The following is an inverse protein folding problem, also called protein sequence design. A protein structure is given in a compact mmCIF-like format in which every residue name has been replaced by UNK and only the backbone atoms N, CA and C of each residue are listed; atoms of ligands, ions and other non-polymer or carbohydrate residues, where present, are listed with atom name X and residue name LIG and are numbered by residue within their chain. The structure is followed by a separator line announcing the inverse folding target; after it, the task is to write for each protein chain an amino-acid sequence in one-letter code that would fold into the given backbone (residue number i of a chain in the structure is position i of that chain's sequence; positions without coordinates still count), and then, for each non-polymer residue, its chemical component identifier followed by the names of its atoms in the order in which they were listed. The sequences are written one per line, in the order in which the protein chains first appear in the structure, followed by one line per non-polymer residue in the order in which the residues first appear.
data_IF_326785754282
#
_entry.id   IF_326785754282
#
_cell.length_a   1.000
_cell.length_b   1.000
_cell.length_c   1.000
_cell.angle_alpha   90.00
_cell.angle_beta   90.00
_cell.angle_gamma   90.00
#
_symmetry.space_group_name_H-M   'P 1'
#
loop_
_entity.id
_entity.type
_entity.pdbx_description
1 polymer ?
#
# COMPACT_ATOMS: atom_id res chain seq x y z
N UNK A 1 8.51 -31.22 10.16
CA UNK A 1 7.92 -30.01 10.36
C UNK A 1 7.40 -29.45 10.13
N UNK A 2 6.76 -28.13 11.21
CA UNK A 2 5.04 -28.12 10.92
C UNK A 2 5.48 -27.03 9.95
N UNK A 3 4.41 -27.33 8.82
CA UNK A 3 3.83 -26.69 7.55
C UNK A 3 3.71 -25.55 8.15
N UNK A 4 4.68 -24.48 8.56
CA UNK A 4 4.32 -22.86 8.95
C UNK A 4 3.82 -22.01 7.40
N UNK A 5 2.47 -22.13 7.81
CA UNK A 5 2.30 -21.46 6.75
C UNK A 5 1.92 -20.26 6.99
N UNK A 6 2.77 -19.45 5.74
CA UNK A 6 3.02 -17.89 5.94
C UNK A 6 2.10 -17.12 6.50
N UNK A 7 2.09 -16.28 7.29
CA UNK A 7 0.60 -15.42 7.85
C UNK A 7 0.54 -14.24 6.44
N UNK A 8 -0.40 -14.12 6.30
CA UNK A 8 -0.64 -12.54 5.19
C UNK A 8 -0.51 -11.50 6.00
N UNK A 9 0.29 -10.59 5.27
CA UNK A 9 0.61 -9.35 5.83
C UNK A 9 -0.11 -8.24 5.06
N UNK A 10 -1.13 -7.43 4.77
CA UNK A 10 -1.73 -6.33 4.11
C UNK A 10 -1.18 -4.90 4.63
N UNK A 11 -0.49 -4.09 4.03
CA UNK A 11 -0.34 -2.94 3.81
C UNK A 11 -1.21 -2.03 2.80
N UNK A 12 -1.65 -1.26 3.52
CA UNK A 12 -3.02 -0.97 3.05
C UNK A 12 -2.68 0.98 2.71
N UNK A 13 -2.63 1.60 1.99
CA UNK A 13 -2.85 2.79 1.58
C UNK A 13 -3.49 3.93 0.59
N UNK A 14 -3.35 5.17 0.85
CA UNK A 14 -3.44 5.83 -0.48
C UNK A 14 -2.19 6.03 -1.35
N UNK A 15 -2.42 6.03 -2.55
CA UNK A 15 -1.41 6.66 -3.76
C UNK A 15 -0.73 7.59 -2.64
N UNK A 16 0.85 7.69 -2.82
CA UNK A 16 1.54 9.15 -2.28
C UNK A 16 1.45 9.22 -1.11
N UNK A 17 1.00 8.22 -0.45
CA UNK A 17 1.41 8.27 1.53
C UNK A 17 2.22 8.18 2.12
N UNK A 18 3.15 7.41 1.32
CA UNK A 18 4.30 6.78 1.39
C UNK A 18 4.57 5.26 2.04
N UNK A 19 3.28 4.43 1.65
CA UNK A 19 3.15 3.04 1.49
C UNK A 19 4.50 2.37 0.73
N UNK A 20 5.00 3.42 -0.54
CA UNK A 20 5.97 2.08 -0.91
C UNK A 20 7.05 2.14 -0.36
N UNK A 21 7.49 3.30 0.56
CA UNK A 21 8.32 3.74 1.43
C UNK A 21 8.16 2.46 2.86
N UNK A 22 7.10 2.51 3.65
CA UNK A 22 7.06 1.81 4.32
C UNK A 22 7.10 0.33 3.96
N UNK A 23 6.51 -0.23 2.91
CA UNK A 23 6.90 -1.86 2.10
C UNK A 23 8.63 -1.87 1.87
N UNK A 24 9.08 -0.99 0.72
CA UNK A 24 10.26 -1.02 1.10
C UNK A 24 11.07 -1.68 2.60
N UNK A 25 10.61 -0.47 3.49
CA UNK A 25 11.76 -1.16 5.05
C UNK A 25 11.26 -2.52 5.71
N UNK A 26 9.51 -2.88 5.26
CA UNK A 26 9.28 -4.06 5.83
C UNK A 26 9.80 -5.44 5.15
N UNK A 27 9.89 -4.71 3.67
CA UNK A 27 11.02 -6.33 2.71
C UNK A 27 12.33 -6.58 2.82
N UNK A 28 13.17 -5.09 4.25
CA UNK A 28 14.08 -5.36 4.58
C UNK A 28 14.23 -6.28 5.51
N UNK A 29 13.50 -6.88 6.11
CA UNK A 29 13.45 -8.14 6.95
C UNK A 29 13.04 -9.52 7.04
N UNK A 30 13.96 -10.43 7.36
CA UNK A 30 14.20 -11.85 7.42
C UNK A 30 12.87 -12.14 7.30
N UNK A 31 12.00 -12.31 7.97
CA UNK A 31 10.74 -13.25 8.22
C UNK A 31 9.44 -12.17 7.08
N UNK A 32 10.07 -11.22 6.21
CA UNK A 32 8.83 -10.77 5.85
C UNK A 32 8.97 -10.65 3.94
N UNK A 33 8.11 -11.58 3.72
CA UNK A 33 8.25 -11.51 2.12
C UNK A 33 7.27 -10.19 1.81
N UNK A 34 7.74 -9.60 1.05
CA UNK A 34 7.31 -7.96 0.99
C UNK A 34 6.62 -8.11 -0.78
N UNK A 35 5.69 -8.23 -1.04
CA UNK A 35 5.23 -8.01 -2.46
C UNK A 35 5.16 -6.42 -2.95
N UNK A 36 5.19 -5.81 -3.63
CA UNK A 36 4.93 -4.77 -4.60
C UNK A 36 3.54 -4.77 -5.17
N UNK A 37 2.20 -4.35 -5.04
CA UNK A 37 1.20 -4.14 -5.66
C UNK A 37 0.80 -5.70 -6.36
N UNK A 38 0.88 -6.37 -6.00
CA UNK A 38 0.59 -7.81 -6.47
C UNK A 38 -1.02 -7.66 -6.52
N UNK A 39 -1.81 -7.74 -7.46
CA UNK A 39 -3.02 -7.54 -7.89
C UNK A 39 -4.06 -9.27 -8.25
N UNK A 40 -2.58 -9.87 -7.68
CA UNK A 40 -3.43 -11.58 -8.10
C UNK A 40 -3.42 -12.21 -6.95
N UNK A 41 -3.30 -13.70 -6.74
CA UNK A 41 -3.24 -14.35 -5.75
C UNK A 41 -1.70 -14.78 -5.07
N UNK A 42 -0.80 -14.23 -5.51
CA UNK A 42 0.70 -14.66 -5.46
C UNK A 42 1.08 -14.70 -4.08
N UNK A 43 0.77 -13.23 -3.04
CA UNK A 43 0.37 -13.51 -1.68
C UNK A 43 0.23 -14.42 -0.75
N UNK A 44 -0.28 -15.42 -1.55
CA UNK A 44 -0.95 -16.64 -0.91
C UNK A 44 0.35 -17.94 -1.27
N UNK A 45 1.20 -17.75 -2.17
CA UNK A 45 1.98 -18.72 -2.70
C UNK A 45 3.53 -18.80 -2.18
N UNK A 46 3.81 -17.33 -1.94
CA UNK A 46 5.01 -17.46 -1.18
C UNK A 46 5.36 -18.55 0.09
N UNK A 47 6.54 -19.00 0.80
CA UNK A 47 6.74 -19.74 1.29
C UNK A 47 8.48 -19.19 1.91
N UNK A 48 8.67 -20.36 2.77
CA UNK A 48 10.05 -19.96 3.70
C UNK A 48 10.44 -18.52 4.93
N UNK A 49 9.30 -17.74 4.89
CA UNK A 49 8.95 -16.72 5.75
C UNK A 49 7.91 -16.41 6.62
N UNK A 50 7.58 -16.28 8.22
CA UNK A 50 6.69 -15.83 8.42
C UNK A 50 5.54 -15.22 8.17
N UNK A 51 5.54 -13.83 7.28
CA UNK A 51 4.88 -13.46 7.15
C UNK A 51 4.75 -13.29 5.31
N UNK A 52 3.73 -13.26 4.20
CA UNK A 52 3.27 -12.72 3.14
C UNK A 52 2.68 -11.68 3.19
N UNK A 53 3.86 -10.42 3.26
CA UNK A 53 3.41 -9.19 3.07
C UNK A 53 3.30 -8.44 0.80
N UNK A 54 1.86 -7.89 1.67
CA UNK A 54 1.55 -7.31 0.17
C UNK A 54 1.16 -5.68 -0.13
N UNK A 55 2.17 -4.61 -0.62
CA UNK A 55 1.65 -3.52 -0.17
C UNK A 55 0.24 -3.20 -1.54
N UNK A 56 -0.86 -2.71 -1.05
CA UNK A 56 -2.01 -2.41 -2.30
C UNK A 56 -2.33 -1.03 -2.10
N UNK A 57 -2.76 -0.39 -2.99
CA UNK A 57 -3.68 1.02 -2.85
C UNK A 57 -5.12 0.64 -2.91
N UNK A 58 -5.83 1.39 -1.52
CA UNK A 58 -7.14 1.39 -1.20
C UNK A 58 -7.75 1.86 -2.58
N UNK A 59 -8.97 1.30 -2.82
CA UNK A 59 -9.85 2.05 -3.53
C UNK A 59 -9.45 1.63 -5.30
N UNK A 60 -7.95 1.94 -5.56
CA UNK A 60 -7.87 1.52 -7.18
C UNK A 60 -7.50 0.05 -7.01
N UNK A 61 -6.75 -0.86 -5.95
CA UNK A 61 -6.47 -1.99 -6.64
C UNK A 61 -7.67 -3.04 -5.40
N UNK A 62 -7.67 -2.93 -3.95
CA UNK A 62 -8.32 -3.65 -3.45
C UNK A 62 -9.60 -2.65 -3.00
N UNK A 63 -10.88 -3.45 -2.46
CA UNK A 63 -11.97 -2.48 -1.93
C UNK A 63 -12.55 -3.54 -0.95
N UNK A 64 -13.54 -2.97 -0.33
CA UNK A 64 -14.06 -4.05 0.78
C UNK A 64 -14.33 -5.16 0.15
N UNK A 65 -15.18 -5.61 -1.08
CA UNK A 65 -15.92 -6.63 -1.27
C UNK A 65 -16.10 -6.64 -2.67
N UNK A 66 -15.26 -5.98 -3.62
CA UNK A 66 -15.16 -5.98 -5.01
C UNK A 66 -14.09 -6.45 -5.24
N UNK A 67 -14.47 -7.31 -6.49
CA UNK A 67 -13.14 -7.56 -6.89
C UNK A 67 -12.87 -7.21 -8.16
N UNK A 68 -11.55 -7.47 -8.91
CA UNK A 68 -11.23 -6.91 -10.32
C UNK A 68 -12.33 -8.28 -11.11
N UNK A 69 -12.51 -7.54 -12.52
CA UNK A 69 -13.43 -8.19 -13.62
C UNK A 69 -12.85 -7.59 -14.90
N UNK A 70 -13.50 -9.21 -16.11
CA UNK A 70 -13.07 -8.22 -17.34
C UNK A 70 -13.85 -6.75 -17.72
N UNK A 71 -15.07 -6.84 -17.23
CA UNK A 71 -15.74 -5.56 -17.61
C UNK A 71 -15.73 -4.78 -16.83
N UNK A 72 -15.20 -4.82 -15.17
CA UNK A 72 -14.16 -3.58 -15.38
C UNK A 72 -13.10 -3.02 -15.73
N UNK A 73 -12.60 -4.21 -16.24
CA UNK A 73 -11.56 -3.83 -16.70
C UNK A 73 -11.76 -3.05 -18.35
N UNK A 74 -12.80 -3.27 -18.96
CA UNK A 74 -13.33 -2.82 -19.86
C UNK A 74 -13.65 -1.55 -19.21
N UNK A 75 -14.21 -1.16 -18.62
CA UNK A 75 -14.95 0.07 -18.16
C UNK A 75 -13.91 1.29 -17.53
N UNK A 76 -12.94 0.65 -17.47
CA UNK A 76 -11.78 1.26 -16.60
C UNK A 76 -10.87 1.83 -17.74
N UNK A 77 -10.63 1.05 -19.18
CA UNK A 77 -10.39 1.80 -20.68
C UNK A 77 -11.00 2.96 -21.21
N UNK A 78 -12.51 2.53 -20.95
CA UNK A 78 -13.53 3.41 -21.70
C UNK A 78 -13.64 5.25 -20.58
N UNK A 79 -13.76 4.61 -19.09
CA UNK A 79 -13.59 6.10 -18.93
C UNK A 79 -12.36 6.84 -19.21
N UNK A 80 -11.46 6.66 -19.70
CA UNK A 80 -9.81 6.70 -19.56
C UNK A 80 -9.66 6.62 -20.98
N UNK A 81 -10.53 6.71 -22.23
CA UNK A 81 -10.10 7.13 -23.15
C UNK A 81 -8.89 6.05 -23.63
N UNK A 82 -8.50 4.85 -23.14
CA UNK A 82 -7.38 4.14 -22.75
C UNK A 82 -7.28 3.18 -24.30
N UNK A 83 -7.58 3.44 -25.49
CA UNK A 83 -7.65 2.23 -26.74
C UNK A 83 -6.49 1.98 -27.33
N UNK A 84 -5.42 3.12 -27.10
CA UNK A 84 -4.16 3.04 -27.51
C UNK A 84 -3.09 1.93 -27.30
N UNK A 85 -2.55 1.62 -28.60
CA UNK A 85 -1.46 0.52 -28.25
C UNK A 85 -0.65 0.48 -27.09
N UNK A 86 -0.38 1.87 -26.67
CA UNK A 86 0.65 1.97 -25.65
C UNK A 86 -0.34 2.39 -24.35
N UNK A 87 0.08 1.44 -22.95
CA UNK A 87 -0.58 2.08 -21.51
C UNK A 87 -0.21 3.33 -21.07
N UNK A 88 -1.07 3.78 -20.64
CA UNK A 88 -1.72 5.63 -20.33
C UNK A 88 -2.10 5.25 -18.97
N UNK A 89 -1.35 5.49 -17.77
CA UNK A 89 -1.78 5.63 -16.35
C UNK A 89 -3.52 6.07 -16.45
N UNK A 90 -4.34 5.86 -15.72
CA UNK A 90 -5.65 5.56 -15.65
C UNK A 90 -5.89 6.85 -14.70
N UNK A 91 -6.12 8.10 -14.83
CA UNK A 91 -6.90 9.13 -13.76
C UNK A 91 -8.03 8.41 -13.29
N UNK A 92 -8.40 7.73 -13.59
CA UNK A 92 -10.16 7.03 -13.16
C UNK A 92 -10.14 5.59 -13.06
N UNK A 93 -10.57 5.01 -12.25
CA UNK A 93 -10.68 3.51 -11.64
C UNK A 93 -12.07 3.85 -10.99
N UNK A 94 -13.33 3.16 -11.82
CA UNK A 94 -13.78 3.12 -11.39
C UNK A 94 -14.63 1.57 -10.75
N UNK A 95 -13.63 0.45 -11.12
CA UNK A 95 -13.23 -0.44 -11.19
C UNK A 95 -12.02 -1.12 -10.11
N UNK A 96 -11.93 -2.05 -9.49
CA UNK A 96 -10.58 -2.48 -8.70
C UNK A 96 -9.66 -3.02 -9.44
N UNK A 97 -8.25 -3.06 -9.85
CA UNK A 97 -7.72 -4.38 -10.03
C UNK A 97 -7.33 -5.66 -9.77
N UNK A 98 -7.54 -5.69 -8.44
CA UNK A 98 -7.21 -6.86 -7.60
C UNK A 98 -8.54 -8.22 -7.70
N UNK A 99 -7.95 -9.10 -8.20
CA UNK A 99 -8.30 -10.09 -7.89
C UNK A 99 -9.17 -10.51 -6.17
N UNK A 100 -8.57 -10.13 -5.28
CA UNK A 100 -8.49 -10.01 -4.10
C UNK A 100 -9.39 -8.56 -3.56
N UNK A 101 -10.03 -9.15 -2.18
CA UNK A 101 -10.81 -8.05 -1.80
C UNK A 101 -10.03 -7.99 -0.36
N UNK A 102 -10.49 -6.85 0.59
CA UNK A 102 -10.18 -7.03 1.85
C UNK A 102 -10.69 -7.40 2.87
N UNK A 103 -12.16 -8.38 2.52
CA UNK A 103 -12.84 -9.01 3.29
C UNK A 103 -11.59 -10.52 2.85
N UNK A 104 -11.58 -11.22 1.84
CA UNK A 104 -10.15 -12.22 1.27
C UNK A 104 -9.00 -12.32 2.29
N UNK A 105 -8.74 -10.68 2.72
CA UNK A 105 -7.61 -10.93 4.14
C UNK A 105 -8.17 -11.15 4.70
N UNK A 106 -9.15 -10.26 5.65
CA UNK A 106 -9.85 -10.55 6.99
C UNK A 106 -10.26 -12.03 7.10
N UNK A 107 -10.55 -12.75 6.10
CA UNK A 107 -11.38 -14.42 6.38
C UNK A 107 -10.27 -15.27 6.61
N UNK A 108 -8.77 -14.48 5.53
CA UNK A 108 -8.00 -15.49 6.14
C UNK A 108 -6.61 -14.77 7.26
N UNK A 109 -7.49 -14.15 8.39
CA UNK A 109 -6.65 -13.80 9.45
C UNK A 109 -5.11 -12.83 9.49
N UNK A 110 -5.19 -12.30 8.22
CA UNK A 110 -3.97 -10.89 7.71
C UNK A 110 -4.29 -10.15 8.96
N UNK A 111 -2.47 -10.07 9.14
CA UNK A 111 -2.32 -8.85 9.79
C UNK A 111 -2.39 -7.52 8.55
N UNK A 112 -2.86 -6.53 9.12
CA UNK A 112 -3.47 -5.59 8.20
C UNK A 112 -2.39 -4.02 9.22
N UNK A 113 -2.02 -3.15 8.13
CA UNK A 113 -1.11 -2.15 8.64
C UNK A 113 -1.78 -0.73 7.55
N UNK A 114 -2.36 -0.03 7.80
CA UNK A 114 -2.89 1.16 7.40
C UNK A 114 -1.67 2.20 7.52
N UNK A 115 -1.30 3.07 5.90
CA UNK A 115 -0.83 4.37 6.45
C UNK A 115 -1.57 5.43 5.55
N UNK A 116 -1.52 6.37 6.47
CA UNK A 116 -2.53 7.47 5.80
C UNK A 116 -1.36 8.55 6.19
N UNK A 117 -1.96 9.94 5.24
CA UNK A 117 -1.07 11.04 5.10
C UNK A 117 -1.44 12.46 5.28
N UNK A 118 -1.63 13.25 5.08
CA UNK A 118 -2.44 14.71 5.42
C UNK A 118 -2.78 14.69 4.18
N UNK A 119 -4.23 15.13 3.93
CA UNK A 119 -5.30 15.36 2.62
C UNK A 119 -4.65 15.93 1.09
N UNK A 120 -4.22 17.53 2.00
CA UNK A 120 -3.51 18.69 1.35
C UNK A 120 -2.03 18.30 0.83
N UNK A 121 -1.39 17.41 1.17
CA UNK A 121 0.08 16.65 0.57
C UNK A 121 -0.59 15.52 -0.14
N UNK A 122 -1.53 14.64 0.07
CA UNK A 122 -1.71 13.84 -1.06
C UNK A 122 -1.90 14.27 -2.14
N UNK A 123 -3.04 14.83 -2.42
CA UNK A 123 -3.97 15.53 -3.42
C UNK A 123 -2.36 16.70 -4.04
N UNK A 124 -1.80 17.55 -3.32
CA UNK A 124 -0.72 18.27 -4.23
C UNK A 124 0.01 17.51 -4.93
N UNK A 125 0.86 16.19 -3.78
CA UNK A 125 1.44 14.84 -4.77
C UNK A 125 0.96 14.22 -6.16
N UNK A 126 -0.40 14.07 -6.21
CA UNK A 126 -1.00 13.52 -7.59
C UNK A 126 -1.13 14.39 -8.51
N UNK A 127 -1.11 15.93 -8.07
CA UNK A 127 -1.68 17.03 -9.19
C UNK A 127 -0.10 16.67 -9.62
N UNK A 128 0.99 16.54 -8.99
CA UNK A 128 2.03 17.64 -9.57
C UNK A 128 2.54 15.96 -10.55
N UNK A 129 2.33 14.90 -9.79
CA UNK A 129 3.04 13.60 -10.75
C UNK A 129 1.87 12.36 -11.91
N UNK A 130 0.78 13.42 -11.16
CA UNK A 130 -0.08 12.67 -12.88
C UNK A 130 -1.01 13.61 -13.35
N UNK A 131 -1.77 13.28 -14.25
CA UNK A 131 -2.51 14.57 -15.29
C UNK A 131 -4.04 14.73 -14.49
N UNK A 132 -4.42 14.21 -13.32
CA UNK A 132 -5.83 14.07 -12.62
C UNK A 132 -5.41 15.51 -12.09
N UNK A 133 -6.65 16.59 -11.92
CA UNK A 133 -7.13 17.69 -11.32
C UNK A 133 -7.30 17.59 -9.66
N UNK A 134 -6.97 18.85 -9.08
CA UNK A 134 -7.39 18.95 -7.61
C UNK A 134 -8.79 18.28 -7.16
N UNK A 135 -9.29 18.25 -7.86
CA UNK A 135 -11.38 17.85 -7.85
C UNK A 135 -11.22 16.52 -7.77
N UNK A 136 -10.43 15.49 -8.78
CA UNK A 136 -10.66 14.44 -9.27
C UNK A 136 -9.86 13.51 -7.77
N UNK A 137 -8.41 14.29 -7.67
CA UNK A 137 -7.40 13.32 -6.68
C UNK A 137 -8.29 13.77 -5.25
N UNK A 138 -8.49 14.50 -4.83
CA UNK A 138 -9.58 14.90 -3.79
C UNK A 138 -10.47 14.34 -3.59
N UNK A 139 -11.62 13.92 -4.61
CA UNK A 139 -12.59 13.03 -4.61
C UNK A 139 -11.84 11.63 -4.35
N UNK A 140 -10.96 10.93 -5.33
CA UNK A 140 -10.34 9.56 -5.11
C UNK A 140 -9.62 9.55 -3.40
N UNK A 141 -8.90 10.69 -2.72
CA UNK A 141 -8.44 10.84 -1.56
C UNK A 141 -10.13 10.17 -0.34
N UNK A 142 -10.95 10.74 -0.87
CA UNK A 142 -12.08 10.76 0.38
C UNK A 142 -12.33 9.21 0.14
N UNK A 143 -12.44 8.35 -1.52
CA UNK A 143 -12.85 6.89 -1.41
C UNK A 143 -12.01 6.01 -0.91
N UNK A 144 -10.83 6.59 -0.97
CA UNK A 144 -9.53 5.57 -0.17
C UNK A 144 -9.79 5.60 0.79
N UNK A 145 -9.86 6.46 1.61
CA UNK A 145 -9.83 7.06 3.27
C UNK A 145 -11.16 5.79 3.81
N UNK A 146 -12.42 6.46 3.04
CA UNK A 146 -13.72 5.45 3.40
C UNK A 146 -13.07 3.85 3.13
N UNK A 147 -12.45 3.48 2.26
CA UNK A 147 -12.23 2.07 2.08
C UNK A 147 -11.36 1.62 3.64
N UNK A 148 -10.56 2.89 3.61
CA UNK A 148 -9.58 2.27 4.82
C UNK A 148 -10.16 2.31 5.96
N UNK A 149 -10.80 2.92 6.17
CA UNK A 149 -12.27 3.13 7.52
C UNK A 149 -12.90 1.89 8.03
N UNK A 150 -13.22 0.82 6.82
CA UNK A 150 -13.42 -0.20 6.74
C UNK A 150 -12.71 -0.84 7.65
N UNK A 151 -11.36 -1.12 7.86
CA UNK A 151 -10.68 -1.98 8.63
C UNK A 151 -9.97 -1.06 9.76
N UNK A 152 -10.47 0.38 10.14
CA UNK A 152 -9.19 0.84 11.07
C UNK A 152 -9.20 -0.20 12.04
N UNK A 153 -10.57 -0.63 12.73
CA UNK A 153 -10.52 -1.27 14.03
C UNK A 153 -10.01 -2.78 13.88
N UNK A 154 -9.41 -2.94 13.04
CA UNK A 154 -8.61 -4.29 13.08
C UNK A 154 -7.24 -4.10 12.37
N UNK A 155 -6.81 -2.85 12.49
CA UNK A 155 -5.52 -2.81 11.44
C UNK A 155 -4.62 -1.65 12.71
N UNK A 156 -3.09 -2.19 12.43
CA UNK A 156 -2.26 -1.36 13.07
C UNK A 156 -2.39 0.50 11.87
N UNK A 157 -3.07 1.66 12.87
CA UNK A 157 -2.65 2.39 12.10
C UNK A 157 -1.69 3.88 11.92
N UNK A 158 -1.17 3.72 10.82
CA UNK A 158 0.53 4.82 11.07
C UNK A 158 -0.14 5.48 10.38
N UNK A 159 0.41 7.00 10.51
CA UNK A 159 0.76 8.20 9.58
C UNK A 159 2.00 8.49 9.03
N UNK A 160 2.50 8.77 8.07
CA UNK A 160 3.59 9.33 7.67
C UNK A 160 4.25 10.02 7.94
N UNK A 161 3.28 10.79 8.59
CA UNK A 161 4.65 11.41 9.83
C UNK A 161 4.96 11.14 11.15
N UNK A 162 4.71 10.14 11.46
CA UNK A 162 4.63 9.27 12.70
C UNK A 162 6.50 8.50 11.76
N UNK A 163 6.13 7.80 10.52
CA UNK A 163 7.05 6.73 9.98
C UNK A 163 8.37 7.87 9.68
N UNK A 164 7.85 9.33 8.97
CA UNK A 164 9.13 10.06 8.64
C UNK A 164 10.21 10.90 9.85
N UNK A 165 9.29 11.08 10.76
CA UNK A 165 9.55 11.54 12.27
C UNK A 165 10.31 10.97 13.69
N UNK A 166 10.22 9.57 13.36
CA UNK A 166 11.07 8.41 13.53
C UNK A 166 10.75 7.11 13.31
N UNK A 167 11.46 6.73 12.24
CA UNK A 167 11.35 5.62 11.46
C UNK A 167 11.71 4.77 12.51
N UNK A 168 12.72 4.48 12.87
CA UNK A 168 12.95 3.07 13.81
C UNK A 168 11.93 2.96 15.32
N UNK A 169 11.34 4.14 15.58
CA UNK A 169 10.43 3.76 16.88
C UNK A 169 8.83 3.15 16.25
N UNK A 170 8.68 4.02 15.00
CA UNK A 170 7.62 3.43 13.99
C UNK A 170 7.59 1.87 13.71
N UNK A 171 8.83 1.43 12.95
CA UNK A 171 9.31 -0.08 12.99
C UNK A 171 9.09 -0.44 14.10
N UNK A 172 9.61 -0.22 15.08
CA UNK A 172 9.64 -1.34 16.33
C UNK A 172 8.29 -1.42 16.68
N UNK A 173 7.35 -0.61 16.48
CA UNK A 173 6.26 -0.94 16.97
C UNK A 173 5.61 -1.58 15.57
N UNK A 174 5.70 -1.42 14.74
CA UNK A 174 4.94 -2.49 13.73
C UNK A 174 5.43 -3.85 13.93
N UNK A 175 6.80 -4.17 13.70
CA UNK A 175 7.50 -5.26 14.65
C UNK A 175 6.67 -6.17 16.14
N UNK A 176 6.58 -5.07 16.69
CA UNK A 176 5.86 -5.77 17.87
C UNK A 176 4.55 -6.39 17.56
N UNK A 177 3.66 -5.42 16.72
CA UNK A 177 2.36 -5.39 16.11
C UNK A 177 1.83 -7.24 15.01
N UNK A 178 3.70 -7.64 14.80
CA UNK A 178 3.44 -8.54 13.94
C UNK A 178 4.76 -9.60 14.75
N UNK A 179 4.49 -9.50 16.26
CA UNK A 179 5.40 -10.48 17.18
C UNK A 179 6.55 -10.67 16.69
N UNK A 180 7.47 -9.59 16.08
CA UNK A 180 9.13 -10.18 15.21
C UNK A 180 9.66 -8.86 16.27
N UNK A 181 10.99 -9.21 16.32
CA UNK A 181 11.98 -8.46 16.58
C UNK A 181 12.53 -7.26 15.47
N UNK A 182 12.31 -6.21 16.04
CA UNK A 182 13.11 -5.24 15.06
C UNK A 182 14.54 -5.38 14.35
N UNK A 183 14.64 -5.97 13.14
CA UNK A 183 15.82 -5.94 12.71
C UNK A 183 16.90 -4.40 11.99
N UNK A 184 17.80 -3.74 12.12
CA UNK A 184 18.02 -2.53 11.92
C UNK A 184 18.09 -2.19 10.39
N UNK A 185 18.21 -3.56 9.39
CA UNK A 185 18.71 -3.38 8.10
C UNK A 185 16.94 -2.64 7.53
N UNK A 186 16.31 -3.38 8.19
CA UNK A 186 14.99 -2.47 7.54
C UNK A 186 15.13 -0.93 7.35
N UNK A 187 15.46 -0.04 8.49
CA UNK A 187 15.96 1.12 8.19
C UNK A 187 16.79 1.58 6.49
N UNK A 188 16.95 0.45 5.97
CA UNK A 188 17.71 0.41 4.77
C UNK A 188 16.90 0.34 3.25
N UNK A 189 15.81 -0.35 4.11
CA UNK A 189 14.75 -0.27 2.66
C UNK A 189 14.58 0.80 1.55
N UNK A 190 14.54 2.07 2.04
CA UNK A 190 14.98 3.24 1.20
C UNK A 190 15.77 2.67 0.05
N UNK A 191 17.38 2.82 0.14
CA UNK A 191 18.15 2.79 -0.73
C UNK A 191 17.74 1.25 -2.09
N UNK A 192 16.96 0.33 -1.23
CA UNK A 192 17.09 -0.67 -2.48
C UNK A 192 15.57 -0.52 -3.16
N UNK A 193 14.61 0.58 -2.77
CA UNK A 193 13.41 1.29 -3.24
C UNK A 193 13.91 1.01 -5.22
N UNK A 194 13.55 0.21 -5.81
CA UNK A 194 13.37 0.08 -7.15
C UNK A 194 12.49 1.21 -7.93
N UNK A 195 11.81 2.11 -7.10
CA UNK A 195 10.82 2.80 -7.67
C UNK A 195 11.22 3.95 -7.51
N UNK A 196 11.93 4.39 -6.32
CA UNK A 196 12.66 5.58 -6.12
C UNK A 196 14.03 5.46 -5.41
N UNK A 197 14.94 4.97 -6.09
CA UNK A 197 16.42 4.81 -5.10
C UNK A 197 16.85 6.42 -4.69
N UNK A 198 16.09 7.08 -3.80
CA UNK A 198 16.56 7.83 -2.78
C UNK A 198 17.57 7.02 -1.23
N UNK A 199 18.65 7.87 -1.55
CA UNK A 199 20.05 6.98 -0.32
C UNK A 199 19.50 7.39 0.89
N UNK A 200 18.66 8.05 1.28
CA UNK A 200 18.30 8.18 2.60
C UNK A 200 16.92 8.48 2.67
N UNK A 201 16.12 8.51 3.45
CA UNK A 201 14.87 9.27 3.96
C UNK A 201 14.80 10.06 4.25
N UNK A 202 14.10 11.29 3.36
CA UNK A 202 14.01 12.34 3.30
C UNK A 202 13.25 12.84 4.00
N UNK A 203 13.46 13.60 5.24
CA UNK A 203 12.89 14.26 6.49
C UNK A 203 12.41 15.15 5.99
N UNK A 204 12.73 16.01 4.74
CA UNK A 204 12.53 17.74 4.28
C UNK A 204 10.90 16.77 3.46
N UNK A 205 10.73 15.76 3.48
CA UNK A 205 9.38 15.68 2.60
C UNK A 205 8.18 15.53 3.32
N UNK A 206 8.35 15.62 4.73
CA UNK A 206 7.50 15.68 5.84
C UNK A 206 7.34 17.48 6.81
N UNK A 207 7.99 18.26 5.76
CA UNK A 207 8.03 19.31 6.03
C UNK A 207 7.18 20.34 4.91
N UNK A 208 6.36 20.95 5.19
CA UNK A 208 6.05 22.32 5.92
C UNK A 208 5.12 22.70 6.47
N UNK A 209 5.32 23.67 7.60
CA UNK A 209 4.61 24.02 8.77
C UNK A 209 3.27 24.15 8.87
#
# INVERSE_FOLDING_TARGET
MENHQSQPLLLLGCQRSGTTLLAAMLGGHSEINMLFESVTKDTFRLIGKRYNGNKLLAYRQIRMNQRASRFGHLINRIVNLNFGREPKPHKLRPFPTGRLTLQDYIDRDAKIITIVRKKEEVVSSIVKRTEMSEKQASREYDLVINEINKVTDRALNITFKELVGDPEGTLKTICNYLDLEFEPRMLKGPEYNFVYPEKSIISSKSTEN
#
